data_IF_987813991985
#
_entry.id   IF_987813991985
#
_cell.length_a   1.000
_cell.length_b   1.000
_cell.length_c   1.000
_cell.angle_alpha   90.00
_cell.angle_beta   90.00
_cell.angle_gamma   90.00
#
_symmetry.space_group_name_H-M   'P 1'
#
loop_
_entity.id
_entity.type
_entity.pdbx_description
1 polymer ?
#
# COMPACT_ATOMS: atom_id res chain seq x y z
N UNK A 1 7.88 27.97 11.87
CA UNK A 1 8.08 27.35 11.90
C UNK A 1 9.25 26.63 10.55
N UNK A 2 10.10 26.11 10.70
CA UNK A 2 10.27 24.82 9.52
C UNK A 2 9.98 23.15 10.15
N UNK A 3 9.09 22.72 9.53
CA UNK A 3 8.98 21.62 10.23
C UNK A 3 9.33 20.09 9.28
N UNK A 4 10.47 19.65 10.05
CA UNK A 4 11.12 18.14 9.84
C UNK A 4 10.09 17.32 9.90
N UNK A 5 9.38 16.23 9.20
CA UNK A 5 8.47 15.19 9.25
C UNK A 5 8.90 13.57 8.65
N UNK A 6 9.06 12.87 9.85
CA UNK A 6 9.71 11.46 9.70
C UNK A 6 8.40 10.29 9.99
N UNK A 7 7.64 10.08 8.71
CA UNK A 7 6.11 8.88 9.54
C UNK A 7 7.52 7.81 9.68
N UNK A 8 7.64 7.07 10.84
CA UNK A 8 8.60 5.90 11.39
C UNK A 8 7.90 4.54 11.58
N UNK A 9 7.38 3.45 10.66
CA UNK A 9 6.96 2.71 10.71
C UNK A 9 7.51 1.75 11.40
N UNK A 10 8.94 1.55 10.81
CA UNK A 10 9.57 0.36 11.48
C UNK A 10 10.25 0.88 12.88
N UNK A 11 11.43 -0.17 13.43
CA UNK A 11 12.39 -0.01 14.57
C UNK A 11 13.56 0.49 13.87
N UNK A 12 14.15 1.06 14.47
CA UNK A 12 15.09 1.59 13.68
C UNK A 12 16.41 2.33 14.67
N UNK A 13 17.50 1.59 15.03
CA UNK A 13 18.22 2.17 16.45
C UNK A 13 19.05 3.53 15.83
N UNK A 14 19.49 3.78 14.94
CA UNK A 14 19.87 4.91 14.16
C UNK A 14 19.15 5.98 14.03
N UNK A 15 17.36 5.67 14.08
CA UNK A 15 16.79 6.63 13.52
C UNK A 15 17.28 8.17 14.06
N UNK A 16 17.34 8.48 15.23
CA UNK A 16 16.98 9.35 15.52
C UNK A 16 18.81 10.36 15.33
N UNK A 17 19.55 9.40 14.96
CA UNK A 17 20.91 9.69 14.81
C UNK A 17 21.16 10.13 12.82
N UNK A 18 20.62 9.75 12.37
CA UNK A 18 19.78 10.41 10.34
C UNK A 18 19.10 11.34 10.41
N UNK A 19 18.25 11.30 11.63
CA UNK A 19 16.89 12.32 11.38
C UNK A 19 17.80 13.80 11.84
N UNK A 20 18.29 13.93 13.07
CA UNK A 20 19.27 14.87 13.28
C UNK A 20 20.14 15.19 12.74
N UNK A 21 21.17 14.53 11.81
CA UNK A 21 22.15 14.64 11.07
C UNK A 21 22.06 15.62 9.64
N UNK A 22 20.65 14.68 9.26
CA UNK A 22 19.90 15.44 7.93
C UNK A 22 19.28 16.93 8.49
N UNK A 23 18.96 16.99 9.50
CA UNK A 23 18.00 18.13 9.85
C UNK A 23 19.58 19.26 10.11
N UNK A 24 20.19 19.20 10.38
CA UNK A 24 21.29 20.15 10.93
C UNK A 24 21.71 19.86 9.44
N UNK A 25 22.17 19.30 8.58
CA UNK A 25 22.89 19.45 7.48
C UNK A 25 21.90 20.20 6.51
N UNK A 26 20.95 19.96 6.66
CA UNK A 26 19.70 21.22 5.58
C UNK A 26 19.63 22.52 6.56
N UNK A 27 19.89 22.76 7.94
CA UNK A 27 19.47 23.94 8.31
C UNK A 27 21.20 24.97 8.54
N UNK A 28 22.25 24.06 8.14
CA UNK A 28 23.42 24.65 7.61
C UNK A 28 23.56 24.90 6.12
N UNK A 29 23.16 24.49 5.30
CA UNK A 29 22.50 24.31 3.77
C UNK A 29 21.98 25.61 3.39
N UNK A 30 20.79 25.91 4.24
CA UNK A 30 20.10 27.28 3.78
C UNK A 30 20.56 28.25 4.38
N UNK A 31 20.07 29.24 3.72
CA UNK A 31 20.47 30.90 4.15
C UNK A 31 18.61 31.27 5.32
N UNK A 32 18.11 30.54 5.63
CA UNK A 32 16.94 30.42 6.38
C UNK A 32 17.02 30.76 8.24
N UNK A 33 16.76 31.60 8.08
CA UNK A 33 16.94 32.07 9.40
C UNK A 33 15.83 31.56 10.58
N UNK A 34 14.94 30.38 10.01
CA UNK A 34 13.55 30.56 10.75
C UNK A 34 13.86 28.94 11.68
N UNK A 35 13.08 29.64 13.14
CA UNK A 35 13.31 28.46 13.77
C UNK A 35 12.59 27.36 13.10
N UNK A 36 13.23 25.67 14.11
CA UNK A 36 12.48 24.42 12.96
C UNK A 36 12.22 23.82 14.56
N UNK A 37 11.54 22.52 14.11
CA UNK A 37 10.58 21.52 14.71
C UNK A 37 10.90 20.49 14.10
N UNK A 38 11.12 19.44 14.77
CA UNK A 38 11.02 17.58 14.45
C UNK A 38 9.30 17.22 14.70
N UNK A 39 9.08 16.54 13.72
CA UNK A 39 7.43 15.85 13.84
C UNK A 39 7.52 14.28 13.68
N UNK A 40 7.82 13.43 14.58
CA UNK A 40 8.13 11.96 14.18
C UNK A 40 6.08 11.57 14.44
N UNK A 41 5.89 10.66 13.15
CA UNK A 41 4.87 10.32 13.44
C UNK A 41 5.04 8.83 14.03
N UNK A 42 4.66 7.98 14.36
CA UNK A 42 4.92 6.23 14.78
C UNK A 42 3.36 5.72 14.84
N UNK A 43 3.10 4.10 14.90
CA UNK A 43 2.29 3.42 14.88
C UNK A 43 1.55 3.57 15.95
N UNK A 44 2.93 2.99 16.94
CA UNK A 44 2.56 2.73 18.34
C UNK A 44 3.84 3.02 19.71
N UNK A 45 3.98 3.13 20.20
CA UNK A 45 5.18 3.52 21.15
C UNK A 45 6.31 1.89 21.09
N UNK A 46 5.45 1.08 21.13
CA UNK A 46 6.35 -0.10 20.84
C UNK A 46 7.77 0.28 19.78
N UNK A 47 7.49 0.57 18.64
CA UNK A 47 8.09 0.83 17.71
C UNK A 47 9.03 1.97 17.84
N UNK A 48 8.86 2.85 19.10
CA UNK A 48 10.08 3.99 19.09
C UNK A 48 11.36 3.17 19.32
N UNK A 49 12.50 3.76 19.01
CA UNK A 49 14.12 3.91 19.02
C UNK A 49 14.08 3.27 20.60
N UNK A 50 14.78 2.79 21.30
CA UNK A 50 15.59 2.60 22.84
C UNK A 50 16.41 3.78 22.98
N UNK A 51 17.30 3.66 22.29
CA UNK A 51 18.46 4.54 22.43
C UNK A 51 18.20 6.35 22.08
N UNK A 52 17.79 6.48 23.61
CA UNK A 52 17.28 8.23 22.80
C UNK A 52 18.47 8.81 23.69
N UNK A 53 19.34 8.10 24.70
CA UNK A 53 20.50 8.50 26.06
C UNK A 53 20.95 9.64 25.01
N UNK A 54 21.65 9.48 23.63
CA UNK A 54 22.92 10.46 23.19
C UNK A 54 22.33 11.68 22.91
N UNK A 55 20.41 11.43 22.52
CA UNK A 55 20.01 12.52 21.95
C UNK A 55 19.03 13.47 22.67
N UNK A 56 18.97 12.84 24.91
CA UNK A 56 17.82 13.01 25.54
C UNK A 56 17.70 15.09 25.52
N UNK A 57 18.81 15.23 25.01
CA UNK A 57 18.59 17.03 25.13
C UNK A 57 17.86 17.75 24.27
N UNK A 58 17.68 17.25 23.08
CA UNK A 58 17.06 17.28 21.98
C UNK A 58 15.73 16.83 22.01
N UNK A 59 15.15 15.71 22.33
CA UNK A 59 13.92 15.03 22.69
C UNK A 59 13.50 15.65 23.86
N UNK A 60 13.93 15.74 24.67
CA UNK A 60 13.09 17.05 25.87
C UNK A 60 13.18 17.87 26.00
N UNK A 61 13.54 18.50 24.62
CA UNK A 61 13.56 20.01 25.19
C UNK A 61 12.13 20.83 24.75
N UNK A 62 11.43 19.88 24.06
CA UNK A 62 10.13 20.09 23.56
C UNK A 62 10.14 20.43 21.86
N UNK A 63 11.67 20.40 21.24
CA UNK A 63 11.36 20.79 20.03
C UNK A 63 11.21 19.64 19.16
N UNK A 64 11.14 18.31 19.39
CA UNK A 64 10.64 16.95 18.74
C UNK A 64 9.31 16.37 19.81
N UNK A 65 8.43 17.05 18.56
CA UNK A 65 7.52 16.30 18.67
C UNK A 65 7.20 14.90 18.36
N UNK A 66 6.54 13.88 19.14
CA UNK A 66 6.03 12.76 18.97
C UNK A 66 4.68 12.34 19.19
N UNK A 67 4.55 12.00 17.97
CA UNK A 67 2.51 12.04 17.42
C UNK A 67 2.83 9.87 17.59
N UNK A 68 1.67 9.18 18.08
CA UNK A 68 1.59 8.03 17.76
C UNK A 68 0.07 7.77 17.71
N UNK A 69 0.18 6.58 16.12
CA UNK A 69 -1.52 6.78 15.32
C UNK A 69 -2.18 5.94 16.43
N UNK A 70 -2.03 5.15 17.00
CA UNK A 70 -2.81 4.19 17.65
C UNK A 70 -3.86 5.35 19.03
N UNK A 71 -3.12 6.34 19.65
CA UNK A 71 -3.55 7.21 20.50
C UNK A 71 -4.06 8.39 20.01
N UNK A 72 -4.02 8.85 19.01
CA UNK A 72 -4.88 9.95 18.24
C UNK A 72 -6.43 9.22 17.99
N UNK A 73 -7.11 9.83 18.74
CA UNK A 73 -8.55 9.81 18.84
C UNK A 73 -9.28 10.98 18.06
N UNK A 74 -10.46 10.61 17.14
CA UNK A 74 -11.10 12.10 16.89
C UNK A 74 -10.05 12.97 15.33
N UNK A 75 -9.57 12.44 14.38
CA UNK A 75 -8.72 13.10 13.68
C UNK A 75 -9.38 13.76 12.50
N UNK A 76 -9.51 15.29 12.63
CA UNK A 76 -10.37 16.04 11.42
C UNK A 76 -9.47 15.57 10.32
N UNK A 77 -8.02 15.83 10.43
CA UNK A 77 -7.23 15.37 9.03
C UNK A 77 -7.55 13.98 8.12
N UNK A 78 -7.93 14.11 7.07
CA UNK A 78 -8.01 13.23 6.63
C UNK A 78 -6.29 12.49 6.19
N UNK A 79 -5.01 12.93 5.79
CA UNK A 79 -4.15 12.36 6.06
C UNK A 79 -3.46 11.76 7.07
N UNK A 80 -3.83 12.32 8.62
CA UNK A 80 -3.56 11.25 9.84
C UNK A 80 -4.52 10.10 9.53
N UNK A 81 -6.12 10.01 9.48
CA UNK A 81 -7.55 9.43 8.75
C UNK A 81 -5.99 8.03 8.15
N UNK A 82 -5.97 8.47 7.07
CA UNK A 82 -5.51 7.40 5.99
C UNK A 82 -4.24 6.66 6.61
N UNK A 83 -2.85 7.31 7.61
CA UNK A 83 -2.49 6.69 7.85
C UNK A 83 -2.96 5.42 8.90
N UNK A 84 -3.79 6.23 9.74
CA UNK A 84 -4.57 5.03 10.83
C UNK A 84 -5.14 4.17 10.14
N UNK A 85 -5.72 4.30 9.09
CA UNK A 85 -5.81 3.11 7.95
C UNK A 85 -5.00 1.60 8.09
N UNK A 86 -3.95 2.00 8.18
CA UNK A 86 -2.49 1.37 7.72
C UNK A 86 -2.31 0.23 9.16
N UNK A 87 -2.65 0.92 10.19
CA UNK A 87 -2.68 0.50 11.39
C UNK A 87 -3.81 -0.33 12.51
N UNK A 88 -4.97 0.16 11.39
CA UNK A 88 -5.99 -0.41 12.29
C UNK A 88 -6.39 -1.73 12.17
N UNK A 89 -6.95 -2.44 13.27
CA UNK A 89 -7.15 -3.79 13.30
C UNK A 89 -8.33 -4.33 11.99
N UNK A 90 -7.96 -5.25 11.23
CA UNK A 90 -8.52 -6.05 10.03
C UNK A 90 -9.95 -5.75 10.59
N UNK A 91 -10.66 -6.20 11.41
CA UNK A 91 -12.42 -5.78 11.56
C UNK A 91 -12.60 -4.23 11.55
N UNK A 92 -11.94 -3.51 11.73
CA UNK A 92 -12.20 -1.84 11.74
C UNK A 92 -11.69 -1.19 10.02
N UNK A 93 -10.74 -1.58 9.47
CA UNK A 93 -9.88 -1.57 8.33
C UNK A 93 -11.42 -1.72 7.47
N UNK A 94 -12.52 -2.15 7.06
CA UNK A 94 -13.43 -1.79 6.42
C UNK A 94 -14.41 -0.87 6.69
N UNK A 95 -14.49 -0.85 7.88
CA UNK A 95 -15.52 0.76 8.09
C UNK A 95 -14.80 1.95 8.14
N UNK A 96 -13.46 2.06 8.08
CA UNK A 96 -12.46 3.65 7.96
C UNK A 96 -12.71 3.49 6.78
N UNK A 97 -11.92 2.90 5.96
CA UNK A 97 -11.97 2.80 4.71
C UNK A 97 -13.42 3.52 3.65
N UNK A 98 -14.40 2.84 4.69
CA UNK A 98 -15.74 3.10 4.11
C UNK A 98 -15.52 4.87 4.29
N UNK A 99 -15.37 5.44 5.26
CA UNK A 99 -15.58 6.99 6.31
C UNK A 99 -14.53 7.53 5.41
N UNK A 100 -13.24 7.23 4.65
CA UNK A 100 -12.36 8.20 4.42
C UNK A 100 -13.06 8.36 2.90
N UNK A 101 -13.36 7.21 2.17
CA UNK A 101 -13.73 7.62 0.61
C UNK A 101 -14.68 8.91 0.59
N UNK A 102 -15.60 8.99 1.43
CA UNK A 102 -16.60 9.77 0.93
C UNK A 102 -16.15 11.63 1.10
N UNK A 103 -14.83 11.21 2.41
CA UNK A 103 -14.30 12.66 2.52
C UNK A 103 -13.14 12.86 1.77
N UNK A 104 -12.25 11.73 0.97
CA UNK A 104 -12.00 12.34 -0.40
C UNK A 104 -12.36 13.08 -0.78
N UNK A 105 -13.73 12.92 -1.85
CA UNK A 105 -14.08 12.99 -2.48
C UNK A 105 -14.98 14.92 -2.20
N UNK A 106 -15.61 14.48 -0.70
CA UNK A 106 -16.25 16.09 -0.39
C UNK A 106 -14.38 17.28 0.07
N UNK A 107 -13.57 16.90 0.44
CA UNK A 107 -12.44 17.73 0.88
C UNK A 107 -11.45 18.10 -0.21
N UNK A 108 -11.22 17.25 -1.46
CA UNK A 108 -10.51 17.86 -1.91
C UNK A 108 -11.04 18.11 -3.75
N UNK A 109 -11.08 19.19 -3.90
CA UNK A 109 -11.27 19.67 -5.62
C UNK A 109 -10.83 19.02 -6.60
N UNK A 110 -9.38 18.15 -6.55
CA UNK A 110 -8.57 17.96 -7.64
C UNK A 110 -9.13 16.42 -7.92
N UNK A 111 -9.66 16.08 -9.04
CA UNK A 111 -10.00 14.52 -9.24
C UNK A 111 -8.50 13.57 -9.36
N UNK A 112 -7.50 14.13 -9.96
CA UNK A 112 -6.75 13.36 -9.76
C UNK A 112 -5.74 13.31 -8.48
N UNK A 113 -6.15 13.94 -7.45
CA UNK A 113 -5.53 14.23 -6.10
C UNK A 113 -6.68 13.01 -5.58
N UNK A 114 -8.06 12.81 -5.76
CA UNK A 114 -8.91 12.25 -5.05
C UNK A 114 -8.51 10.82 -5.89
N UNK A 115 -8.18 10.37 -6.99
CA UNK A 115 -7.82 9.15 -7.86
C UNK A 115 -6.64 8.20 -7.04
N UNK A 116 -5.61 9.05 -6.78
CA UNK A 116 -4.47 8.89 -6.24
C UNK A 116 -4.62 8.29 -4.86
N UNK A 117 -5.42 9.25 -4.07
CA UNK A 117 -5.82 8.66 -2.71
C UNK A 117 -6.44 7.57 -2.50
N UNK A 118 -7.82 7.29 -3.45
CA UNK A 118 -8.51 6.37 -3.37
C UNK A 118 -7.75 4.70 -3.66
N UNK A 119 -6.83 4.83 -4.57
CA UNK A 119 -5.90 3.79 -5.07
C UNK A 119 -4.70 3.53 -3.45
N UNK A 120 -4.15 4.84 -2.84
CA UNK A 120 -3.68 4.32 -1.85
C UNK A 120 -4.84 3.46 -1.05
N UNK A 121 -5.88 3.36 -0.60
CA UNK A 121 -6.56 3.13 0.18
C UNK A 121 -7.01 1.87 -0.43
N UNK A 122 -6.93 1.65 -1.20
CA UNK A 122 -7.40 0.42 -2.07
C UNK A 122 -5.99 -0.89 -1.56
N UNK A 123 -4.86 0.19 -1.76
CA UNK A 123 -3.61 -0.81 -1.76
C UNK A 123 -3.41 -1.29 -0.27
N UNK A 124 -3.91 -0.48 0.46
CA UNK A 124 -3.50 -0.42 2.21
C UNK A 124 -5.04 -1.46 2.33
N UNK A 125 -5.94 -1.59 1.86
CA UNK A 125 -7.46 -2.86 1.96
C UNK A 125 -6.84 -3.82 1.31
N UNK A 126 -5.81 -3.63 0.14
CA UNK A 126 -5.65 -4.96 -0.13
C UNK A 126 -4.59 -5.95 0.58
N UNK A 127 -3.37 -5.36 1.01
CA UNK A 127 -2.52 -5.64 2.11
C UNK A 127 -3.40 -6.04 3.42
N UNK A 128 -3.77 -5.43 4.04
CA UNK A 128 -4.75 -5.94 5.14
C UNK A 128 -5.46 -6.85 5.29
N UNK A 129 -6.08 -7.29 4.37
CA UNK A 129 -7.36 -8.23 4.12
C UNK A 129 -6.95 -8.93 2.92
N UNK A 130 -5.74 -9.42 3.28
CA UNK A 130 -5.67 -10.93 2.11
C UNK A 130 -6.14 -12.00 2.25
N UNK A 131 -7.08 -12.08 2.78
CA UNK A 131 -7.96 -13.11 2.62
C UNK A 131 -9.30 -12.63 2.07
N UNK A 132 -9.53 -11.65 1.99
CA UNK A 132 -11.25 -10.74 1.47
C UNK A 132 -10.75 -10.87 0.30
N UNK A 133 -11.86 -11.31 -1.13
CA UNK A 133 -11.45 -11.08 -2.21
C UNK A 133 -11.21 -9.63 -2.78
N UNK A 134 -10.91 -9.61 -4.09
CA UNK A 134 -10.90 -8.19 -4.53
C UNK A 134 -12.36 -7.73 -4.80
N UNK A 135 -13.17 -8.60 -5.38
CA UNK A 135 -14.20 -8.35 -5.79
C UNK A 135 -15.57 -8.37 -4.53
N UNK A 136 -15.13 -9.22 -3.55
CA UNK A 136 -15.63 -8.44 -1.62
C UNK A 136 -14.96 -7.23 -1.61
N UNK A 137 -14.03 -6.66 -1.55
CA UNK A 137 -13.63 -5.59 -1.00
C UNK A 137 -14.59 -4.57 -2.41
N UNK A 138 -14.69 -4.45 -3.21
CA UNK A 138 -15.53 -3.25 -4.63
C UNK A 138 -16.85 -3.70 -3.88
N UNK A 139 -17.48 -4.97 -3.20
CA UNK A 139 -19.13 -4.97 -3.19
C UNK A 139 -18.94 -4.23 -1.65
N UNK A 140 -17.62 -4.15 -0.87
CA UNK A 140 -18.19 -3.56 0.97
C UNK A 140 -18.46 -2.00 0.07
N UNK A 141 -17.25 -1.66 -0.62
CA UNK A 141 -17.66 -0.31 -0.71
C UNK A 141 -18.09 0.56 -1.59
N UNK A 142 -18.68 -0.25 -2.34
CA UNK A 142 -19.78 0.67 -3.42
C UNK A 142 -18.55 0.94 -4.35
N UNK A 143 -17.80 0.68 -5.21
CA UNK A 143 -16.68 1.46 -5.60
C UNK A 143 -16.09 0.92 -7.18
N UNK A 144 -17.15 1.74 -7.79
CA UNK A 144 -16.72 1.91 -9.30
C UNK A 144 -15.44 2.54 -9.04
N UNK A 145 -15.17 3.70 -8.31
CA UNK A 145 -13.65 4.29 -8.70
C UNK A 145 -12.80 4.00 -8.44
N UNK A 146 -13.03 2.40 -7.59
CA UNK A 146 -11.63 1.83 -7.34
C UNK A 146 -11.09 0.92 -8.58
N UNK A 147 -12.38 0.41 -9.53
CA UNK A 147 -12.02 -0.07 -10.97
C UNK A 147 -10.45 0.84 -12.18
N UNK A 148 -11.31 2.31 -11.64
CA UNK A 148 -10.27 2.85 -12.72
C UNK A 148 -8.49 3.25 -11.94
N UNK A 149 -8.67 2.64 -11.11
CA UNK A 149 -7.09 2.76 -10.01
C UNK A 149 -6.34 1.71 -11.00
N UNK A 150 -5.14 1.99 -10.48
CA UNK A 150 -3.92 1.11 -11.94
C UNK A 150 -3.89 -0.08 -11.18
N UNK A 151 -3.66 0.11 -9.73
CA UNK A 151 -3.37 -1.29 -9.18
C UNK A 151 -4.52 -2.29 -9.63
N UNK A 152 -5.88 -1.72 -9.56
CA UNK A 152 -6.99 -2.27 -10.21
C UNK A 152 -6.49 -2.80 -11.95
N UNK A 153 -6.63 -2.26 -12.45
CA UNK A 153 -6.60 -2.48 -13.66
C UNK A 153 -4.92 -3.31 -13.95
N UNK A 154 -4.51 -3.60 -13.82
CA UNK A 154 -2.85 -3.92 -13.78
C UNK A 154 -3.51 -5.47 -12.95
N UNK A 155 -4.13 -5.61 -12.11
CA UNK A 155 -4.43 -6.73 -11.17
C UNK A 155 -5.45 -7.60 -12.01
N UNK A 156 -6.06 -6.92 -12.53
CA UNK A 156 -7.13 -7.42 -13.59
C UNK A 156 -6.88 -7.90 -15.00
N UNK A 157 -5.81 -7.48 -15.20
CA UNK A 157 -5.01 -8.17 -16.91
C UNK A 157 -4.46 -8.80 -16.25
N UNK A 158 -3.58 -9.07 -15.08
CA UNK A 158 -2.54 -9.90 -15.07
C UNK A 158 -3.63 -11.49 -14.90
N UNK A 159 -4.59 -11.29 -14.15
CA UNK A 159 -5.80 -11.96 -14.35
C UNK A 159 -6.12 -13.27 -14.85
N UNK A 160 -6.73 -11.62 -16.09
CA UNK A 160 -6.98 -12.21 -17.56
C UNK A 160 -6.26 -12.93 -18.65
N UNK A 161 -4.93 -12.79 -18.17
CA UNK A 161 -3.68 -13.67 -18.71
C UNK A 161 -3.52 -14.94 -18.20
N UNK A 162 -3.55 -15.21 -17.10
CA UNK A 162 -3.14 -15.88 -16.15
C UNK A 162 -4.72 -16.94 -16.52
N UNK A 163 -5.98 -16.40 -16.32
CA UNK A 163 -7.31 -17.55 -16.79
C UNK A 163 -7.03 -17.95 -18.36
N UNK A 164 -6.63 -17.13 -19.70
CA UNK A 164 -6.57 -17.40 -20.48
C UNK A 164 -5.30 -18.46 -20.76
N UNK A 165 -4.22 -18.15 -19.90
CA UNK A 165 -3.05 -19.41 -20.39
C UNK A 165 -3.59 -20.88 -19.35
N UNK A 166 -4.47 -20.85 -18.02
CA UNK A 166 -5.43 -22.24 -17.95
C UNK A 166 -5.86 -22.58 -18.83
N UNK A 167 -7.23 -21.79 -19.46
CA UNK A 167 -8.19 -21.96 -20.36
C UNK A 167 -7.25 -22.91 -21.58
N UNK A 168 -6.35 -22.21 -21.87
CA UNK A 168 -5.62 -22.95 -23.11
C UNK A 168 -5.28 -24.26 -22.53
N UNK A 169 -4.37 -24.33 -21.01
CA UNK A 169 -3.86 -25.75 -20.97
C UNK A 169 -5.07 -26.95 -20.43
N UNK A 170 -6.39 -26.13 -19.98
CA UNK A 170 -7.10 -26.93 -20.13
C UNK A 170 -7.94 -27.57 -20.83
N UNK A 171 -7.65 -27.28 -22.39
CA UNK A 171 -7.89 -27.76 -23.57
C UNK A 171 -7.55 -28.66 -23.88
N UNK A 172 -5.95 -28.83 -23.82
CA UNK A 172 -5.28 -29.81 -24.11
C UNK A 172 -5.42 -31.04 -24.26
N UNK A 173 -6.32 -31.64 -22.87
CA UNK A 173 -6.78 -33.63 -22.85
C UNK A 173 -7.49 -33.77 -23.92
N UNK A 174 -8.77 -32.49 -24.23
CA UNK A 174 -9.97 -32.67 -24.91
C UNK A 174 -9.36 -32.80 -26.45
N UNK A 175 -8.40 -31.74 -26.85
CA UNK A 175 -7.66 -31.46 -28.15
C UNK A 175 -6.54 -32.98 -28.89
N UNK A 176 -6.46 -33.72 -27.71
CA UNK A 176 -6.00 -34.85 -27.79
C UNK A 176 -6.54 -35.73 -28.08
N UNK A 177 -7.44 -35.53 -27.20
CA UNK A 177 -9.16 -36.76 -27.82
C UNK A 177 -9.49 -36.79 -29.04
N UNK A 178 -9.13 -35.73 -29.58
CA UNK A 178 -9.86 -35.46 -30.93
C UNK A 178 -8.73 -35.61 -32.15
N UNK A 179 -7.29 -36.34 -31.68
CA UNK A 179 -6.19 -36.79 -32.76
C UNK A 179 -5.93 -35.58 -32.83
N UNK A 180 -5.79 -34.68 -32.41
CA UNK A 180 -4.26 -33.55 -32.64
C UNK A 180 -3.03 -33.69 -31.62
N UNK A 181 -1.93 -33.79 -32.52
CA UNK A 181 -0.61 -33.79 -32.33
C UNK A 181 0.19 -32.74 -31.20
N UNK A 182 0.49 -32.79 -30.69
CA UNK A 182 1.35 -31.66 -29.91
C UNK A 182 1.94 -30.27 -30.72
N UNK A 183 2.38 -30.39 -31.86
CA UNK A 183 2.63 -29.46 -32.58
C UNK A 183 1.67 -28.71 -32.87
N UNK A 184 0.62 -29.37 -33.26
CA UNK A 184 -0.56 -28.43 -33.67
C UNK A 184 -1.27 -28.12 -32.75
N UNK A 185 -1.46 -28.67 -31.29
CA UNK A 185 -1.88 -28.05 -30.20
C UNK A 185 -1.32 -27.13 -29.37
N UNK A 186 0.03 -26.73 -29.89
CA UNK A 186 0.95 -25.56 -29.40
C UNK A 186 0.53 -24.31 -30.59
N UNK A 187 0.53 -25.12 -31.55
CA UNK A 187 0.31 -23.66 -32.77
C UNK A 187 -1.10 -23.31 -32.77
N UNK A 188 -2.19 -24.09 -32.37
CA UNK A 188 -3.57 -23.83 -32.06
C UNK A 188 -3.89 -22.72 -30.91
N UNK A 189 -3.37 -23.21 -30.21
CA UNK A 189 -3.33 -22.51 -28.89
C UNK A 189 -2.30 -21.36 -28.30
N UNK A 190 -1.59 -21.18 -29.45
CA UNK A 190 -0.42 -20.07 -29.21
C UNK A 190 0.76 -20.47 -27.92
N UNK A 191 1.12 -21.76 -27.56
CA UNK A 191 1.55 -22.09 -26.57
C UNK A 191 2.95 -22.69 -26.79
N UNK A 192 3.88 -23.11 -26.19
CA UNK A 192 4.68 -23.65 -26.38
C UNK A 192 4.84 -24.93 -26.12
N UNK A 193 5.74 -25.68 -26.74
CA UNK A 193 5.18 -27.11 -26.76
C UNK A 193 5.88 -27.83 -25.75
N UNK A 194 6.88 -27.54 -24.95
CA UNK A 194 6.81 -27.84 -23.79
C UNK A 194 5.77 -26.90 -22.57
N UNK A 195 4.95 -26.47 -22.36
CA UNK A 195 3.65 -26.12 -21.78
C UNK A 195 2.60 -26.88 -22.15
N UNK A 196 2.66 -27.45 -23.71
CA UNK A 196 1.70 -28.35 -24.00
C UNK A 196 2.25 -29.59 -23.17
N UNK A 197 3.23 -30.17 -22.97
CA UNK A 197 3.85 -31.43 -23.23
C UNK A 197 3.97 -31.32 -21.42
N UNK A 198 4.09 -31.15 -20.42
CA UNK A 198 4.00 -30.71 -19.25
C UNK A 198 2.30 -30.85 -18.43
N UNK A 199 1.62 -29.97 -19.23
CA UNK A 199 -0.12 -30.33 -19.49
C UNK A 199 -0.15 -31.73 -19.63
N UNK A 200 0.47 -32.30 -19.75
CA UNK A 200 -0.06 -33.96 -19.92
C UNK A 200 0.78 -34.65 -18.90
N UNK A 201 1.78 -34.10 -18.46
CA UNK A 201 2.72 -34.97 -17.17
C UNK A 201 2.04 -34.80 -15.73
N UNK A 202 1.23 -34.39 -15.56
CA UNK A 202 0.01 -33.68 -14.24
C UNK A 202 -0.90 -34.85 -13.99
N UNK A 203 -1.27 -35.94 -14.46
CA UNK A 203 -1.78 -37.17 -14.33
C UNK A 203 -0.87 -38.41 -13.49
#
# INVERSE_FOLDING_TARGET
>A
PIYFLEVQFQKDNRFYSRFFSEIFLYLHQTDLSNNWQGVIIYPRRSVESVETARYGELINSGRILRFYLEELREVESLGISMLQLIIAPTARAIEQGKQLIPRIREELPNLKQQQELLELIETILVYKLPQVSRKEIEAMFSLSDLKQTKVYQEALEEGREEGELAAKLASIPRLLALGLNFEQIAQALELDIEQVRQATQGE
#
